data_IF_740076177970
#
_entry.id   IF_740076177970
#
_cell.length_a   1.000
_cell.length_b   1.000
_cell.length_c   1.000
_cell.angle_alpha   90.00
_cell.angle_beta   90.00
_cell.angle_gamma   90.00
#
_symmetry.space_group_name_H-M   'P 1'
#
loop_
_entity.id
_entity.type
_entity.pdbx_description
1 polymer ?
#
# COMPACT_ATOMS: atom_id res chain seq x y z
N UNK A 1 4.71 -15.39 26.23
CA UNK A 1 4.07 -15.09 24.58
C UNK A 1 5.38 -14.46 23.79
N UNK A 2 5.20 -14.05 22.93
CA UNK A 2 6.32 -13.84 22.14
C UNK A 2 7.95 -14.28 22.17
N UNK A 3 8.29 -13.77 22.89
CA UNK A 3 9.78 -14.12 23.47
C UNK A 3 9.71 -15.73 23.80
N UNK A 4 8.61 -16.64 24.54
CA UNK A 4 8.65 -17.41 24.57
C UNK A 4 8.43 -18.56 23.28
N UNK A 5 7.51 -18.17 22.30
CA UNK A 5 7.21 -19.01 21.21
C UNK A 5 8.68 -18.72 20.48
N UNK A 6 9.68 -18.24 20.74
CA UNK A 6 10.87 -17.82 19.61
C UNK A 6 11.97 -18.96 20.67
N UNK A 7 11.41 -18.81 21.72
CA UNK A 7 12.31 -20.34 22.48
C UNK A 7 12.24 -21.56 22.38
N UNK A 8 10.86 -21.88 22.14
CA UNK A 8 9.89 -22.87 21.75
C UNK A 8 10.85 -23.44 20.52
N UNK A 9 10.22 -22.39 19.17
CA UNK A 9 11.01 -22.53 17.89
C UNK A 9 12.63 -22.97 18.03
N UNK A 10 13.17 -21.98 18.82
CA UNK A 10 14.74 -22.53 18.83
C UNK A 10 15.21 -23.98 19.60
N UNK A 11 14.03 -23.99 20.48
CA UNK A 11 14.40 -25.49 21.24
C UNK A 11 13.81 -26.90 20.46
N UNK A 12 12.65 -26.57 19.42
CA UNK A 12 12.65 -27.35 18.65
C UNK A 12 13.41 -27.64 17.08
N UNK A 13 14.06 -26.37 16.72
CA UNK A 13 15.67 -26.66 16.18
C UNK A 13 16.53 -27.43 16.52
N UNK A 14 16.92 -27.48 17.92
CA UNK A 14 17.95 -28.11 18.59
C UNK A 14 17.38 -29.38 18.38
N UNK A 15 16.15 -30.03 18.80
CA UNK A 15 15.57 -31.19 19.10
C UNK A 15 15.61 -32.22 17.44
N UNK A 16 15.34 -31.18 16.77
CA UNK A 16 15.32 -31.58 15.00
C UNK A 16 17.04 -32.02 14.76
N UNK A 17 17.84 -31.38 15.55
CA UNK A 17 19.29 -31.39 15.40
C UNK A 17 19.93 -32.55 15.58
N UNK A 18 18.93 -33.46 16.89
CA UNK A 18 19.27 -34.47 17.74
C UNK A 18 19.99 -34.34 19.10
N UNK A 19 19.69 -33.19 19.89
CA UNK A 19 19.79 -32.54 20.84
C UNK A 19 18.47 -32.93 22.11
N UNK A 20 18.82 -33.80 23.11
CA UNK A 20 17.45 -34.33 23.29
C UNK A 20 16.82 -32.80 24.17
N UNK A 21 15.59 -32.69 24.09
CA UNK A 21 14.95 -31.31 24.69
C UNK A 21 13.75 -32.17 25.54
N UNK A 22 13.54 -31.76 27.19
CA UNK A 22 12.63 -32.26 27.96
C UNK A 22 11.56 -30.84 27.83
N UNK A 23 10.67 -30.71 26.72
CA UNK A 23 9.64 -29.26 27.47
C UNK A 23 9.13 -29.55 28.78
N UNK A 24 8.70 -31.07 28.92
CA UNK A 24 8.14 -30.83 30.83
C UNK A 24 8.91 -30.21 31.85
N UNK A 25 10.79 -30.38 31.36
CA UNK A 25 11.27 -30.12 32.77
C UNK A 25 11.52 -28.58 32.93
N UNK A 26 11.02 -27.48 31.72
CA UNK A 26 11.32 -26.69 31.33
C UNK A 26 10.31 -25.50 31.73
N UNK A 27 10.49 -25.19 33.07
CA UNK A 27 9.42 -24.44 33.69
C UNK A 27 9.48 -22.89 33.67
N UNK A 28 8.29 -22.39 32.63
CA UNK A 28 8.12 -21.40 32.27
C UNK A 28 7.28 -20.49 33.10
N UNK A 29 6.57 -21.04 34.22
CA UNK A 29 5.35 -20.18 34.99
C UNK A 29 6.00 -20.12 36.08
N UNK A 30 7.02 -20.59 36.80
CA UNK A 30 7.78 -20.35 38.23
C UNK A 30 9.05 -19.37 38.15
N UNK A 31 8.18 -18.22 37.82
CA UNK A 31 9.18 -17.38 37.78
C UNK A 31 9.79 -16.69 39.08
N UNK A 32 9.38 -17.95 40.19
CA UNK A 32 9.61 -17.99 41.83
C UNK A 32 10.79 -18.76 41.97
N UNK A 33 11.15 -19.65 41.54
CA UNK A 33 11.66 -20.48 42.22
C UNK A 33 13.49 -21.66 41.73
N UNK A 34 13.00 -21.37 40.07
CA UNK A 34 14.10 -22.59 39.40
C UNK A 34 14.82 -21.70 38.72
N UNK A 35 16.12 -21.81 39.12
CA UNK A 35 17.32 -20.36 38.89
C UNK A 35 17.80 -20.73 37.72
N UNK A 36 17.53 -21.53 36.88
CA UNK A 36 17.96 -22.18 35.42
C UNK A 36 17.18 -21.27 34.21
N UNK A 37 15.99 -22.11 34.13
CA UNK A 37 14.79 -21.33 32.81
C UNK A 37 14.38 -20.26 33.40
N UNK A 38 14.07 -19.84 34.32
CA UNK A 38 13.79 -18.23 34.55
C UNK A 38 14.86 -17.29 33.97
N UNK A 39 16.01 -17.48 34.17
CA UNK A 39 17.45 -16.92 33.90
C UNK A 39 17.67 -16.52 32.53
N UNK A 40 16.93 -17.89 32.06
CA UNK A 40 17.45 -17.62 29.96
C UNK A 40 16.44 -17.01 29.65
N UNK A 41 15.02 -17.20 30.15
CA UNK A 41 13.38 -16.11 29.72
C UNK A 41 14.41 -14.87 29.94
N UNK A 42 14.72 -14.08 31.00
CA UNK A 42 15.04 -13.15 31.73
C UNK A 42 16.50 -12.17 30.67
N UNK A 43 17.29 -13.16 30.66
CA UNK A 43 18.34 -12.89 29.71
C UNK A 43 18.00 -12.79 28.23
N UNK A 44 17.54 -13.71 27.65
CA UNK A 44 16.34 -13.26 26.51
C UNK A 44 15.73 -11.84 26.50
N UNK A 45 15.28 -11.73 27.33
CA UNK A 45 14.39 -10.51 27.67
C UNK A 45 15.34 -8.97 27.45
N UNK A 46 15.91 -9.20 28.54
CA UNK A 46 17.19 -8.51 28.54
C UNK A 46 17.83 -8.23 27.19
N UNK A 47 18.50 -9.16 26.32
CA UNK A 47 19.35 -8.92 25.00
C UNK A 47 18.21 -8.27 23.85
N UNK A 48 17.16 -9.12 24.25
CA UNK A 48 15.97 -8.22 23.02
C UNK A 48 16.04 -6.91 23.68
N UNK A 49 15.84 -6.38 24.67
CA UNK A 49 15.70 -5.15 25.22
C UNK A 49 16.69 -4.30 24.69
N UNK A 50 17.68 -4.55 24.93
CA UNK A 50 19.01 -3.98 24.70
C UNK A 50 19.21 -3.34 22.96
N UNK A 51 19.51 -4.92 22.31
CA UNK A 51 19.21 -4.92 20.89
C UNK A 51 18.37 -3.75 20.21
N UNK A 52 16.95 -3.59 20.59
CA UNK A 52 15.93 -2.97 20.96
C UNK A 52 16.54 -1.21 20.63
N UNK A 53 17.39 -0.57 21.51
CA UNK A 53 17.34 0.32 21.86
C UNK A 53 18.74 1.09 21.50
N UNK A 54 19.54 -0.21 20.96
CA UNK A 54 20.79 0.13 20.19
C UNK A 54 20.17 -0.02 18.58
N UNK A 55 19.29 -0.65 18.05
CA UNK A 55 19.05 -0.18 16.70
C UNK A 55 18.04 0.74 16.37
N UNK A 56 17.34 1.86 17.71
CA UNK A 56 16.69 3.06 17.27
C UNK A 56 17.77 3.74 17.61
N UNK A 57 19.23 3.67 18.32
CA UNK A 57 20.08 4.66 18.24
C UNK A 57 20.43 4.68 17.04
N UNK A 58 21.10 3.33 15.83
CA UNK A 58 21.58 3.23 14.65
C UNK A 58 20.17 3.63 13.51
N UNK A 59 18.97 3.55 13.92
CA UNK A 59 17.67 4.15 13.12
C UNK A 59 18.08 6.06 13.19
N UNK A 60 17.81 6.41 14.10
CA UNK A 60 17.92 7.37 14.43
C UNK A 60 19.47 8.21 13.82
N UNK A 61 20.43 7.57 13.80
CA UNK A 61 21.76 7.65 13.41
C UNK A 61 21.44 7.61 11.83
N UNK A 62 20.75 6.55 11.16
CA UNK A 62 20.53 6.76 9.77
C UNK A 62 19.72 6.69 9.22
N UNK A 63 18.07 7.48 9.89
CA UNK A 63 17.63 8.58 8.92
C UNK A 63 18.07 9.43 8.92
N UNK A 64 18.91 9.95 8.56
CA UNK A 64 19.51 11.20 7.68
C UNK A 64 19.82 10.99 6.26
N UNK A 65 19.90 9.62 6.12
CA UNK A 65 19.95 9.47 4.18
C UNK A 65 19.72 8.42 3.38
N UNK A 66 18.74 7.31 4.30
CA UNK A 66 17.89 5.98 3.46
C UNK A 66 16.64 6.42 3.06
N UNK A 67 15.98 5.93 2.27
CA UNK A 67 14.55 6.14 1.68
C UNK A 67 14.38 4.87 2.54
N UNK A 68 12.98 4.84 2.67
CA UNK A 68 12.18 4.08 3.55
C UNK A 68 11.95 2.73 3.29
N UNK A 69 12.31 1.45 3.57
CA UNK A 69 11.99 0.09 2.48
C UNK A 69 11.15 -0.36 2.85
N UNK A 70 10.89 -0.70 1.82
CA UNK A 70 9.14 -1.04 1.16
C UNK A 70 9.24 -2.77 1.27
N UNK A 71 7.98 -3.51 1.77
CA UNK A 71 7.79 -4.63 1.85
C UNK A 71 6.95 -4.97 0.68
N UNK A 72 7.34 -6.20 -0.06
CA UNK A 72 6.65 -6.62 -1.37
C UNK A 72 6.18 -8.07 -0.65
N UNK A 73 4.76 -8.40 -0.64
CA UNK A 73 4.62 -9.32 -0.21
C UNK A 73 3.74 -10.21 -1.45
N UNK A 74 4.36 -11.87 -1.79
CA UNK A 74 3.63 -12.27 -2.71
C UNK A 74 2.85 -13.13 -1.80
N UNK A 75 1.71 -13.22 -2.35
CA UNK A 75 0.61 -13.86 -1.65
C UNK A 75 -0.55 -14.57 -2.30
N UNK A 76 -0.30 -16.18 -1.66
CA UNK A 76 -1.67 -17.18 -2.07
C UNK A 76 -2.68 -16.92 -2.75
N UNK A 77 -3.40 -17.74 -3.65
CA UNK A 77 -4.69 -16.76 -4.19
C UNK A 77 -5.60 -17.68 -2.65
N UNK A 78 -5.30 -18.50 -1.85
CA UNK A 78 -6.07 -18.43 -0.28
C UNK A 78 -5.72 -17.48 0.69
N UNK A 79 -4.45 -16.50 0.73
CA UNK A 79 -4.28 -15.57 1.51
C UNK A 79 -5.10 -13.67 1.21
N UNK A 80 -4.68 -13.58 -0.64
CA UNK A 80 -4.85 -12.34 -0.67
C UNK A 80 -6.16 -11.56 -0.04
N UNK A 81 -7.11 -12.43 -0.13
CA UNK A 81 -8.56 -11.66 0.61
C UNK A 81 -8.12 -11.07 1.88
N UNK A 82 -7.26 -11.31 3.15
CA UNK A 82 -6.50 -10.74 4.51
C UNK A 82 -5.99 -9.62 3.97
N UNK A 83 -6.30 -8.95 4.71
CA UNK A 83 -5.29 -7.48 4.95
C UNK A 83 -4.85 -7.05 5.51
N UNK A 84 -3.39 -7.91 5.01
CA UNK A 84 -2.44 -8.53 5.80
C UNK A 84 -1.17 -7.04 6.71
N UNK A 85 -1.48 -5.95 5.27
CA UNK A 85 -1.42 -4.75 5.93
C UNK A 85 -1.78 -3.92 7.01
N UNK A 86 -2.53 -4.48 7.21
CA UNK A 86 -3.51 -3.97 8.62
C UNK A 86 -2.86 -4.56 9.74
N UNK A 87 -2.18 -5.40 9.55
CA UNK A 87 -1.90 -6.25 10.73
C UNK A 87 -1.16 -4.99 11.91
N UNK A 88 -1.18 -5.15 13.05
CA UNK A 88 -0.36 -3.81 14.26
C UNK A 88 0.86 -4.10 13.48
N UNK A 89 1.56 -5.14 13.02
CA UNK A 89 3.27 -4.89 12.79
C UNK A 89 3.29 -4.24 11.57
N UNK A 90 2.51 -4.40 10.79
CA UNK A 90 2.59 -4.04 9.23
C UNK A 90 1.81 -2.59 9.02
N UNK A 91 0.77 -2.09 9.78
CA UNK A 91 -0.13 -1.02 9.90
C UNK A 91 0.47 0.07 9.08
N UNK A 92 1.82 0.43 9.85
CA UNK A 92 2.44 1.80 9.97
C UNK A 92 3.55 1.41 8.69
N UNK A 93 3.80 0.30 7.94
CA UNK A 93 4.67 0.28 7.12
C UNK A 93 4.42 0.35 5.37
N UNK A 94 5.65 0.50 4.85
CA UNK A 94 5.52 0.31 2.95
C UNK A 94 5.15 -0.70 3.12
N UNK A 95 4.04 -0.91 2.69
CA UNK A 95 3.64 -2.63 2.26
C UNK A 95 2.79 -2.74 0.82
N UNK A 96 3.09 -3.40 -0.40
CA UNK A 96 2.49 -3.54 -1.71
C UNK A 96 2.59 -5.06 -1.47
N UNK A 97 1.80 -5.78 -2.59
CA UNK A 97 2.00 -7.08 -3.32
C UNK A 97 2.18 -7.51 -4.61
N UNK A 98 2.57 -8.24 -4.66
CA UNK A 98 2.51 -9.08 -6.43
C UNK A 98 2.74 -9.99 -6.89
N UNK A 99 1.65 -10.76 -7.40
CA UNK A 99 1.10 -12.08 -7.83
C UNK A 99 1.96 -13.09 -8.20
N UNK A 100 3.20 -12.30 -8.76
CA UNK A 100 4.75 -13.55 -9.01
C UNK A 100 5.34 -12.70 -8.91
N UNK A 101 6.86 -13.67 -9.30
CA UNK A 101 8.26 -13.36 -9.15
C UNK A 101 8.35 -12.81 -10.82
N UNK A 102 7.73 -13.65 -11.65
CA UNK A 102 7.58 -13.39 -13.03
C UNK A 102 7.82 -11.61 -13.02
N UNK A 103 5.87 -11.04 -12.74
CA UNK A 103 6.01 -9.49 -12.76
C UNK A 103 6.99 -8.77 -11.80
N UNK A 104 7.51 -9.06 -10.42
CA UNK A 104 8.41 -8.37 -9.86
C UNK A 104 9.94 -8.16 -10.97
N UNK A 105 10.27 -9.58 -11.21
CA UNK A 105 11.75 -9.20 -12.70
C UNK A 105 11.07 -8.41 -13.84
N UNK A 106 10.13 -8.70 -13.94
CA UNK A 106 9.52 -7.96 -15.86
C UNK A 106 9.54 -6.57 -15.15
N UNK A 107 8.64 -5.86 -13.93
CA UNK A 107 8.95 -4.46 -13.64
C UNK A 107 10.02 -3.95 -13.21
N UNK A 108 11.26 -4.70 -12.61
CA UNK A 108 12.51 -4.53 -12.78
C UNK A 108 13.39 -3.96 -13.57
N UNK A 109 13.22 -4.90 -14.62
CA UNK A 109 14.16 -4.96 -16.03
C UNK A 109 13.09 -4.44 -16.57
N UNK A 110 12.25 -3.42 -16.68
CA UNK A 110 11.47 -2.63 -17.50
C UNK A 110 12.35 -0.95 -17.24
N UNK A 111 13.28 -0.98 -16.30
CA UNK A 111 13.74 0.46 -16.09
C UNK A 111 12.87 1.73 -15.98
N UNK A 112 11.85 1.60 -15.07
CA UNK A 112 10.69 2.34 -15.59
C UNK A 112 11.03 3.33 -14.36
N UNK A 113 11.29 4.67 -14.31
CA UNK A 113 11.80 5.95 -13.73
C UNK A 113 10.49 5.25 -12.43
N UNK A 114 10.93 5.63 -11.27
CA UNK A 114 10.23 4.74 -10.11
C UNK A 114 9.46 6.49 -9.55
N UNK A 115 9.79 8.06 -10.04
CA UNK A 115 9.31 9.15 -10.31
C UNK A 115 8.11 9.47 -11.16
N UNK A 116 7.00 9.60 -10.75
CA UNK A 116 5.85 9.91 -11.57
C UNK A 116 6.25 11.44 -11.55
N UNK A 117 5.40 11.95 -12.76
CA UNK A 117 5.17 13.84 -13.19
C UNK A 117 3.65 13.70 -12.26
N UNK A 118 3.41 14.94 -11.21
CA UNK A 118 2.27 15.11 -11.19
C UNK A 118 1.58 16.03 -12.15
N UNK A 119 2.35 16.74 -13.06
CA UNK A 119 1.37 17.48 -14.30
C UNK A 119 0.99 16.63 -15.24
N UNK A 120 1.60 15.55 -15.23
CA UNK A 120 1.06 14.33 -16.02
C UNK A 120 0.25 13.16 -15.18
N UNK A 121 -0.91 13.86 -14.72
CA UNK A 121 -2.05 12.88 -14.22
C UNK A 121 -3.12 13.32 -14.48
N UNK A 122 -4.31 12.30 -14.10
CA UNK A 122 -5.47 12.70 -15.21
C UNK A 122 -6.37 11.59 -14.19
N UNK A 123 -7.79 12.40 -14.16
CA UNK A 123 -8.85 11.46 -13.25
C UNK A 123 -10.19 11.41 -13.95
N UNK A 124 -10.48 10.27 -13.43
CA UNK A 124 -12.15 10.39 -13.49
C UNK A 124 -13.17 10.38 -12.72
N UNK A 125 -13.90 11.46 -12.41
CA UNK A 125 -14.60 11.42 -11.22
C UNK A 125 -15.78 11.41 -11.21
N UNK A 126 -16.80 10.95 -10.37
CA UNK A 126 -18.15 10.17 -10.56
C UNK A 126 -18.70 9.76 -11.97
N UNK A 127 -18.01 9.17 -12.82
CA UNK A 127 -18.80 8.38 -14.13
C UNK A 127 -20.10 8.21 -14.13
N UNK A 128 -20.39 7.99 -13.10
CA UNK A 128 -22.37 7.16 -12.86
C UNK A 128 -23.25 8.50 -12.63
N UNK A 129 -22.60 9.64 -12.15
CA UNK A 129 -23.19 10.93 -11.68
C UNK A 129 -24.20 10.66 -10.78
N UNK A 130 -23.81 9.71 -9.66
CA UNK A 130 -24.39 9.12 -8.82
C UNK A 130 -23.87 9.45 -7.18
N UNK A 131 -22.70 9.56 -7.31
CA UNK A 131 -21.56 10.10 -6.14
C UNK A 131 -21.42 11.52 -5.69
N UNK A 132 -22.21 12.29 -5.76
CA UNK A 132 -22.62 13.65 -5.97
C UNK A 132 -21.38 14.25 -4.74
N UNK A 133 -21.68 13.59 -3.26
CA UNK A 133 -20.53 13.98 -2.69
C UNK A 133 -19.05 14.10 -2.85
N UNK A 134 -18.55 12.81 -3.68
CA UNK A 134 -17.66 12.16 -3.60
C UNK A 134 -16.80 13.53 -5.00
N UNK A 135 -18.01 13.95 -5.85
CA UNK A 135 -17.61 14.97 -6.98
C UNK A 135 -17.84 15.94 -6.06
N UNK A 136 -18.14 16.62 -5.20
CA UNK A 136 -18.15 18.12 -4.25
C UNK A 136 -17.17 17.82 -3.85
N UNK A 137 -16.43 17.13 -2.98
CA UNK A 137 -15.33 16.89 -1.97
C UNK A 137 -14.22 16.84 -2.84
N UNK A 138 -14.13 16.19 -3.67
CA UNK A 138 -12.62 16.15 -4.49
C UNK A 138 -12.53 16.86 -5.80
N UNK A 139 -13.33 17.27 -6.23
CA UNK A 139 -13.66 17.84 -7.72
C UNK A 139 -13.43 19.69 -7.86
N UNK A 140 -13.50 20.13 -6.29
CA UNK A 140 -12.36 21.58 -6.41
C UNK A 140 -11.12 21.49 -6.39
N UNK A 141 -10.36 20.26 -5.44
CA UNK A 141 -8.99 20.01 -5.38
C UNK A 141 -8.21 19.67 -6.67
N UNK A 142 -9.17 18.86 -7.17
CA UNK A 142 -8.96 18.07 -8.75
C UNK A 142 -8.63 19.15 -9.69
N UNK A 143 -9.41 20.45 -10.11
CA UNK A 143 -9.89 21.09 -11.15
C UNK A 143 -8.47 22.29 -10.40
N UNK A 144 -8.34 22.10 -9.36
CA UNK A 144 -6.82 23.34 -8.90
C UNK A 144 -5.58 22.96 -9.50
N UNK A 145 -5.68 21.21 -9.52
CA UNK A 145 -4.44 20.66 -9.88
C UNK A 145 -3.93 21.08 -12.12
N UNK A 146 -5.14 22.13 -12.38
CA UNK A 146 -5.11 21.53 -14.02
C UNK A 146 -4.71 20.36 -14.73
N UNK A 147 -4.72 19.45 -13.74
CA UNK A 147 -5.09 18.21 -14.70
C UNK A 147 -6.35 17.77 -15.64
N UNK A 148 -6.24 17.13 -16.39
CA UNK A 148 -6.92 16.52 -17.45
C UNK A 148 -7.95 15.76 -16.60
N UNK A 149 -9.20 15.73 -16.83
CA UNK A 149 -10.35 14.54 -16.19
C UNK A 149 -11.63 15.04 -16.60
N UNK A 150 -12.28 13.54 -16.50
CA UNK A 150 -13.73 13.37 -16.65
C UNK A 150 -14.78 13.18 -15.68
N UNK A 151 -15.85 14.40 -15.05
CA UNK A 151 -16.46 15.00 -14.20
C UNK A 151 -17.97 14.28 -14.74
N UNK A 152 -19.00 13.89 -13.74
CA UNK A 152 -20.26 13.82 -13.75
C UNK A 152 -20.94 13.18 -15.10
N UNK A 153 -19.72 12.55 -15.91
CA UNK A 153 -20.35 11.23 -17.11
C UNK A 153 -19.41 9.97 -17.57
N UNK A 154 -20.32 9.11 -18.21
CA UNK A 154 -19.38 7.80 -18.32
C UNK A 154 -18.38 8.51 -19.51
N UNK A 155 -16.90 7.98 -19.06
CA UNK A 155 -16.18 7.98 -20.57
C UNK A 155 -15.84 6.80 -21.07
N UNK A 156 -15.54 6.99 -23.03
CA UNK A 156 -15.55 6.28 -23.45
C UNK A 156 -14.58 4.95 -23.46
N UNK A 157 -14.47 3.98 -24.11
CA UNK A 157 -13.12 3.47 -24.01
C UNK A 157 -11.90 3.64 -24.39
N UNK A 158 -11.96 4.53 -25.45
CA UNK A 158 -10.38 4.85 -26.06
C UNK A 158 -10.07 6.30 -25.33
N UNK A 159 -10.97 6.97 -25.01
CA UNK A 159 -10.92 8.04 -23.73
C UNK A 159 -9.88 7.26 -22.47
N UNK A 160 -10.25 6.14 -21.52
CA UNK A 160 -9.50 5.97 -21.00
C UNK A 160 -8.22 5.13 -21.45
N UNK A 161 -8.32 4.47 -22.70
CA UNK A 161 -7.59 3.68 -23.08
C UNK A 161 -6.01 4.55 -23.29
N UNK A 162 -6.49 5.96 -23.65
CA UNK A 162 -5.32 6.90 -23.98
C UNK A 162 -4.72 7.47 -22.77
N UNK A 163 -5.77 7.73 -21.75
CA UNK A 163 -5.22 8.29 -20.37
C UNK A 163 -4.56 7.15 -20.04
N UNK A 164 -4.91 5.66 -19.90
CA UNK A 164 -4.00 4.80 -19.02
C UNK A 164 -2.48 4.53 -20.04
N UNK A 165 -2.52 4.61 -21.86
CA UNK A 165 -1.22 5.28 -22.02
C UNK A 165 -0.49 5.91 -22.32
N UNK A 166 -1.03 7.26 -22.17
CA UNK A 166 -0.52 8.26 -22.27
C UNK A 166 0.34 9.42 -21.06
N UNK A 167 -0.30 8.65 -19.89
CA UNK A 167 0.12 9.18 -18.38
C UNK A 167 0.92 9.02 -17.77
N UNK A 168 1.22 9.43 -16.49
CA UNK A 168 2.14 8.91 -15.67
C UNK A 168 0.69 8.20 -14.35
N UNK A 169 -0.03 8.99 -14.10
CA UNK A 169 -1.15 8.64 -12.93
C UNK A 169 -2.40 9.04 -13.62
N UNK A 170 -3.45 8.12 -13.42
CA UNK A 170 -4.41 8.01 -13.53
C UNK A 170 -5.64 7.86 -12.38
N UNK A 171 -6.40 8.84 -11.71
CA UNK A 171 -7.24 8.86 -10.67
C UNK A 171 -8.36 8.20 -10.88
N UNK A 172 -9.26 7.09 -10.68
CA UNK A 172 -10.42 6.62 -10.66
C UNK A 172 -11.46 6.56 -9.49
N UNK A 173 -12.10 7.78 -9.80
CA UNK A 173 -13.64 8.20 -8.74
C UNK A 173 -14.95 7.39 -9.19
N UNK A 174 -15.09 6.37 -8.42
CA UNK A 174 -16.27 5.52 -9.46
C UNK A 174 -16.55 4.32 -8.91
N UNK A 175 -17.73 3.56 -9.10
CA UNK A 175 -17.94 1.98 -8.71
C UNK A 175 -17.11 1.41 -9.08
N UNK A 176 -16.43 0.13 -8.38
CA UNK A 176 -15.72 -0.85 -8.91
C UNK A 176 -14.12 -0.56 -9.23
N UNK A 177 -13.62 -1.09 -10.47
CA UNK A 177 -11.80 -0.67 -11.25
C UNK A 177 -12.50 -0.36 -12.28
N UNK A 178 -13.64 0.54 -12.32
CA UNK A 178 -13.89 1.02 -14.27
C UNK A 178 -14.18 0.04 -15.29
N UNK A 179 -14.31 -1.21 -14.66
CA UNK A 179 -14.50 -2.37 -15.54
C UNK A 179 -15.63 -2.18 -16.57
N UNK A 180 -16.80 -1.32 -15.91
CA UNK A 180 -17.95 -0.86 -16.65
C UNK A 180 -17.35 -0.21 -18.01
N UNK A 181 -16.12 0.53 -17.76
CA UNK A 181 -15.87 1.48 -19.10
C UNK A 181 -14.92 1.04 -19.65
N UNK A 182 -14.24 0.04 -19.76
CA UNK A 182 -13.12 -0.74 -20.30
C UNK A 182 -12.67 -1.81 -19.80
N UNK A 183 -13.10 -2.78 -21.22
CA UNK A 183 -13.09 -3.75 -20.23
C UNK A 183 -11.76 -4.57 -20.48
N UNK A 184 -11.39 -5.66 -19.04
CA UNK A 184 -10.56 -6.27 -18.64
C UNK A 184 -9.51 -6.72 -19.36
N UNK A 185 -9.90 -7.04 -21.04
CA UNK A 185 -9.16 -7.65 -22.20
C UNK A 185 -8.66 -6.45 -22.60
N UNK A 186 -9.03 -5.66 -22.88
CA UNK A 186 -8.73 -4.02 -23.51
C UNK A 186 -7.36 -3.29 -22.61
N UNK A 187 -7.46 -3.32 -21.40
CA UNK A 187 -6.65 -3.36 -20.69
C UNK A 187 -5.21 -4.01 -20.73
N UNK A 188 -5.47 -5.09 -20.81
CA UNK A 188 -4.14 -6.54 -20.95
C UNK A 188 -3.43 -6.46 -22.57
N UNK A 189 -4.22 -5.02 -23.24
CA UNK A 189 -3.50 -5.42 -24.45
C UNK A 189 -2.64 -4.38 -24.63
N UNK A 190 -2.53 -3.00 -23.69
CA UNK A 190 -2.01 -1.73 -23.55
C UNK A 190 -0.30 -2.33 -24.01
N UNK A 191 0.06 -1.70 -24.63
CA UNK A 191 2.15 -1.73 -24.34
C UNK A 191 2.29 -1.15 -23.44
N UNK A 192 1.99 -0.41 -22.40
CA UNK A 192 2.01 0.64 -21.80
C UNK A 192 0.70 0.78 -20.60
N UNK A 193 0.95 1.13 -19.01
CA UNK A 193 -0.39 1.18 -18.60
C UNK A 193 0.33 2.36 -17.26
N UNK A 194 -0.49 3.40 -16.82
CA UNK A 194 -0.05 4.45 -15.87
C UNK A 194 -0.11 3.87 -14.82
N UNK A 195 0.49 4.62 -13.54
CA UNK A 195 0.19 3.99 -12.16
C UNK A 195 -1.22 4.56 -12.18
N UNK A 196 -2.21 3.69 -11.25
CA UNK A 196 -3.57 3.48 -11.59
C UNK A 196 -4.20 3.61 -9.76
N UNK A 197 -4.98 4.73 -9.60
CA UNK A 197 -5.84 4.79 -8.49
C UNK A 197 -6.82 4.63 -8.77
N UNK A 198 -7.65 3.43 -8.30
CA UNK A 198 -9.06 2.65 -8.22
C UNK A 198 -9.44 2.93 -7.06
N UNK A 199 -10.29 3.57 -6.91
CA UNK A 199 -11.14 4.31 -5.57
C UNK A 199 -12.58 3.93 -5.76
N UNK A 200 -12.64 2.37 -5.68
CA UNK A 200 -14.08 2.21 -5.84
C UNK A 200 -14.47 1.11 -5.34
N UNK A 201 -15.47 0.23 -4.80
CA UNK A 201 -15.69 -0.67 -4.20
C UNK A 201 -15.38 -1.99 -4.79
N UNK A 202 -14.10 -2.88 -3.89
CA UNK A 202 -14.28 -3.92 -4.66
C UNK A 202 -13.03 -4.14 -5.73
N UNK A 203 -12.35 -3.04 -6.13
CA UNK A 203 -11.59 -2.82 -7.46
C UNK A 203 -10.34 -2.99 -7.39
N UNK A 204 -9.99 -4.30 -5.98
CA UNK A 204 -9.16 -4.75 -5.74
C UNK A 204 -9.16 -6.15 -5.24
N UNK A 205 -10.44 -6.64 -5.35
CA UNK A 205 -11.41 -8.12 -5.26
C UNK A 205 -10.35 -8.76 -6.32
N UNK A 206 -10.42 -10.13 -5.81
CA UNK A 206 -9.54 -11.23 -6.65
C UNK A 206 -10.54 -12.43 -6.84
N UNK A 207 -11.20 -12.27 -7.26
CA UNK A 207 -12.30 -13.51 -7.09
C UNK A 207 -11.83 -14.66 -7.22
N UNK A 208 -11.88 -15.95 -6.04
CA UNK A 208 -11.96 -17.36 -6.12
C UNK A 208 -12.03 -18.27 -7.15
N UNK A 209 -11.31 -18.83 -8.20
CA UNK A 209 -12.00 -19.49 -9.25
C UNK A 209 -11.80 -21.44 -8.36
N UNK A 210 -12.00 -21.48 -7.82
CA UNK A 210 -11.64 -23.09 -6.96
C UNK A 210 -10.19 -23.71 -7.21
N UNK A 211 -9.73 -24.10 -7.94
CA UNK A 211 -8.71 -24.90 -8.41
C UNK A 211 -8.07 -23.88 -8.73
N UNK A 212 -8.43 -23.18 -9.76
CA UNK A 212 -8.05 -22.12 -10.70
C UNK A 212 -7.09 -21.09 -10.12
N UNK A 213 -6.89 -20.38 -11.04
CA UNK A 213 -6.07 -18.85 -10.02
C UNK A 213 -7.68 -17.77 -10.36
N UNK A 214 -7.21 -16.76 -8.97
CA UNK A 214 -7.88 -15.83 -9.17
C UNK A 214 -8.03 -14.80 -10.21
N UNK A 215 -9.22 -14.16 -10.64
CA UNK A 215 -9.23 -13.11 -11.58
C UNK A 215 -9.81 -11.93 -10.95
N UNK A 216 -9.41 -10.80 -11.10
CA UNK A 216 -9.66 -9.00 -11.13
C UNK A 216 -9.24 -8.16 -11.55
N UNK A 217 -9.97 -6.95 -11.66
CA UNK A 217 -9.50 -5.51 -12.51
C UNK A 217 -8.32 -5.24 -11.76
N UNK A 218 -7.29 -5.07 -10.51
CA UNK A 218 -6.70 -5.17 -10.64
C UNK A 218 -5.02 -5.78 -11.32
N UNK A 219 -5.33 -6.95 -11.38
CA UNK A 219 -4.64 -7.91 -11.94
C UNK A 219 -3.82 -7.73 -13.75
N UNK A 220 -5.90 -7.02 -14.04
CA UNK A 220 -5.49 -6.52 -15.61
C UNK A 220 -4.73 -5.60 -15.78
N UNK A 221 -4.74 -4.52 -14.89
CA UNK A 221 -3.49 -3.38 -14.71
C UNK A 221 -2.27 -3.98 -14.73
N UNK A 222 -1.96 -4.62 -13.98
CA UNK A 222 -0.34 -5.28 -13.80
C UNK A 222 -0.01 -5.86 -15.05
N UNK A 223 -1.04 -6.93 -15.77
CA UNK A 223 -0.49 -7.38 -17.21
C UNK A 223 -0.34 -6.61 -18.03
N UNK A 224 -0.79 -5.64 -17.83
CA UNK A 224 -0.95 -4.31 -19.03
C UNK A 224 0.43 -3.47 -18.55
N UNK A 225 1.60 -3.87 -17.39
CA UNK A 225 2.18 -2.99 -17.56
C UNK A 225 2.67 -2.21 -16.10
N UNK A 226 1.39 -1.89 -15.68
CA UNK A 226 1.25 -0.81 -14.92
C UNK A 226 1.91 -1.49 -13.40
N UNK A 227 3.18 0.13 -13.57
CA UNK A 227 3.82 -0.22 -12.27
C UNK A 227 3.02 -0.30 -10.79
N UNK A 228 1.94 0.30 -10.55
CA UNK A 228 1.33 0.10 -9.33
C UNK A 228 -0.25 0.86 -9.10
N UNK A 229 -0.89 -0.23 -8.67
CA UNK A 229 -2.18 0.12 -8.99
C UNK A 229 -2.64 -0.08 -7.22
N UNK A 230 -3.12 0.94 -6.81
CA UNK A 230 -4.02 1.42 -5.74
C UNK A 230 -5.04 0.91 -5.99
N UNK A 231 -6.16 -0.25 -4.90
CA UNK A 231 -7.65 -0.39 -5.02
C UNK A 231 -7.90 -0.98 -3.58
N UNK A 232 -9.37 -1.09 -3.72
CA UNK A 232 -9.59 -1.51 -2.63
C UNK A 232 -10.17 -3.14 -2.63
N UNK A 233 -9.92 -4.14 -1.07
CA UNK A 233 -10.55 -5.37 -1.59
C UNK A 233 -11.76 -6.16 -1.54
N UNK A 234 -12.31 -5.10 -0.65
CA UNK A 234 -14.24 -5.18 -1.08
C UNK A 234 -14.79 -3.67 -0.71
N UNK A 235 -16.04 -3.85 -0.26
CA UNK A 235 -16.67 -3.06 -0.47
C UNK A 235 -16.81 -1.71 0.63
N UNK A 236 -16.56 -0.37 0.45
CA UNK A 236 -16.20 1.07 0.95
C UNK A 236 -17.15 1.62 0.96
N UNK A 237 -17.65 2.64 2.11
CA UNK A 237 -18.57 3.31 2.00
C UNK A 237 -18.03 5.33 1.48
N UNK A 238 -18.10 6.13 0.47
CA UNK A 238 -18.07 6.91 -0.36
C UNK A 238 -16.92 7.66 0.67
N UNK A 239 -18.11 8.05 1.65
CA UNK A 239 -17.96 9.39 2.65
C UNK A 239 -16.25 9.11 3.31
N UNK A 240 -15.85 7.90 3.65
CA UNK A 240 -14.25 7.34 4.79
C UNK A 240 -13.29 7.04 3.58
N UNK A 241 -14.03 6.28 2.38
CA UNK A 241 -12.96 6.29 1.12
C UNK A 241 -12.39 7.75 0.06
N UNK A 242 -13.47 8.48 0.39
CA UNK A 242 -13.12 9.98 0.17
C UNK A 242 -12.49 10.23 1.44
N UNK A 243 -12.32 10.77 2.20
CA UNK A 243 -11.30 11.20 3.27
C UNK A 243 -9.78 10.03 3.23
N UNK A 244 -9.58 9.35 3.08
CA UNK A 244 -8.45 8.40 2.56
C UNK A 244 -7.91 8.95 1.87
N UNK A 245 -9.01 9.27 0.59
CA UNK A 245 -8.01 9.23 -1.12
C UNK A 245 -7.36 10.98 -0.97
N UNK A 246 -8.22 11.66 -0.08
CA UNK A 246 -7.54 12.85 -0.11
C UNK A 246 -6.77 12.58 1.45
N UNK A 247 -6.42 12.30 1.77
CA UNK A 247 -5.05 12.42 2.87
C UNK A 247 -4.16 11.19 2.17
N UNK A 248 -4.48 10.73 1.26
CA UNK A 248 -3.38 9.95 0.51
C UNK A 248 -3.03 10.39 -0.41
N UNK A 249 -3.45 11.33 -1.43
CA UNK A 249 -3.46 12.32 -2.38
C UNK A 249 -1.96 13.21 -2.03
N UNK A 250 -2.35 13.62 -0.52
CA UNK A 250 -1.69 14.82 -0.01
C UNK A 250 -0.43 14.35 0.25
N UNK A 251 -0.65 12.89 0.93
CA UNK A 251 0.78 12.24 1.53
C UNK A 251 1.42 12.47 0.63
N UNK A 252 1.11 11.44 -0.52
CA UNK A 252 2.26 10.97 -1.13
C UNK A 252 2.66 12.32 -2.37
N UNK A 253 2.15 13.42 -2.11
CA UNK A 253 3.10 14.50 -2.89
C UNK A 253 2.59 15.33 -4.09
N UNK A 254 1.26 14.70 -4.42
CA UNK A 254 0.48 14.52 -5.52
C UNK A 254 -0.27 16.04 -4.74
N UNK A 255 -0.52 16.33 -4.15
CA UNK A 255 -1.45 17.41 -4.05
C UNK A 255 0.10 18.50 -3.50
N UNK A 256 -0.07 19.91 -3.78
CA UNK A 256 0.91 20.73 -3.39
C UNK A 256 0.67 20.76 -1.77
N UNK A 257 1.45 21.18 -1.15
CA UNK A 257 1.30 21.78 0.20
C UNK A 257 0.38 22.92 0.56
N UNK A 258 -0.06 23.91 -0.43
CA UNK A 258 -0.75 25.26 -0.43
C UNK A 258 -2.37 24.49 -0.38
N UNK A 259 -3.10 23.59 -0.68
CA UNK A 259 -4.15 22.97 -1.15
C UNK A 259 -5.04 22.70 -0.59
N UNK A 260 -4.97 23.49 1.09
CA UNK A 260 -5.80 23.68 2.32
C UNK A 260 -5.89 22.04 2.97
N UNK A 261 -5.57 21.29 2.83
CA UNK A 261 -5.45 20.07 3.91
C UNK A 261 -3.27 20.00 4.99
N UNK A 262 -3.85 20.76 5.95
CA UNK A 262 -2.08 20.31 6.51
C UNK A 262 -2.69 19.38 7.15
N UNK A 263 -1.92 18.57 6.59
CA UNK A 263 -1.81 17.00 7.59
C UNK A 263 -0.56 16.77 8.43
N UNK A 264 -0.26 16.04 9.56
CA UNK A 264 1.26 16.22 10.03
C UNK A 264 2.48 15.80 9.02
N UNK A 265 1.97 15.05 7.91
CA UNK A 265 2.96 14.30 7.07
C UNK A 265 3.28 15.64 5.71
N UNK A 266 3.16 16.80 5.36
CA UNK A 266 3.78 17.95 5.50
C UNK A 266 4.94 17.99 6.27
N UNK A 267 4.88 17.91 7.44
CA UNK A 267 6.57 18.34 7.98
C UNK A 267 7.60 16.99 6.92
N UNK A 268 7.25 16.17 6.82
CA UNK A 268 8.25 14.97 6.59
C UNK A 268 8.31 15.41 5.12
N UNK A 269 8.05 16.33 4.25
CA UNK A 269 8.10 17.09 3.25
C UNK A 269 9.27 17.97 3.06
N UNK A 270 9.72 18.68 4.33
CA UNK A 270 11.34 19.05 4.80
C UNK A 270 11.99 18.56 4.89
N UNK A 271 12.17 17.17 4.51
CA UNK A 271 13.79 16.47 4.35
C UNK A 271 13.89 16.04 2.45
N UNK A 272 13.49 16.93 2.04
CA UNK A 272 13.81 16.68 0.52
C UNK A 272 13.45 15.55 0.00
N UNK A 273 12.92 14.22 0.54
CA UNK A 273 12.25 13.47 -0.39
C UNK A 273 10.71 12.84 0.00
N UNK A 274 9.85 12.60 -1.67
CA UNK A 274 8.67 12.56 -0.83
C UNK A 274 8.71 10.66 -0.49
N UNK A 275 7.24 10.85 0.24
CA UNK A 275 6.92 9.43 0.28
C UNK A 275 6.80 8.40 -0.84
N UNK A 276 7.20 7.14 -0.98
CA UNK A 276 6.71 6.18 -1.76
C UNK A 276 5.40 6.18 -1.91
N UNK A 277 4.50 5.51 -3.10
CA UNK A 277 2.76 5.05 -2.96
C UNK A 277 1.95 4.45 -1.84
N UNK A 278 3.00 3.40 -1.11
CA UNK A 278 2.78 2.53 -0.51
C UNK A 278 3.02 2.77 1.13
N UNK A 279 3.75 3.92 1.31
CA UNK A 279 4.12 4.89 2.62
C UNK A 279 2.77 5.43 2.66
N UNK A 280 2.75 6.02 1.78
CA UNK A 280 1.31 6.99 1.33
C UNK A 280 0.48 6.49 1.67
N UNK A 281 -0.29 4.89 1.73
CA UNK A 281 -1.27 4.49 1.87
C UNK A 281 -1.38 3.91 3.31
N UNK A 282 0.14 3.73 3.48
CA UNK A 282 0.29 3.05 4.99
C UNK A 282 -0.32 4.57 6.35
N UNK A 283 -0.06 5.42 5.88
CA UNK A 283 -0.13 6.50 6.42
C UNK A 283 -1.60 7.29 6.64
N UNK A 284 -2.29 6.64 5.40
CA UNK A 284 -3.50 7.44 5.10
C UNK A 284 -4.71 6.49 5.34
N UNK A 285 -4.57 5.31 6.53
CA UNK A 285 -5.46 4.68 6.77
C UNK A 285 -6.43 4.60 7.44
N UNK A 286 -5.66 5.16 8.60
CA UNK A 286 -6.13 5.67 10.16
C UNK A 286 -6.60 7.70 10.06
N UNK A 287 -6.46 7.92 8.56
CA UNK A 287 -7.58 8.82 8.45
C UNK A 287 -8.96 8.75 8.20
N UNK A 288 -9.23 7.74 7.55
CA UNK A 288 -11.10 6.35 7.91
C UNK A 288 -11.19 7.00 9.49
N UNK A 289 -13.09 7.23 9.42
CA UNK A 289 -13.16 7.03 10.39
C UNK A 289 -13.26 5.78 11.16
N UNK A 290 -13.79 4.55 9.70
CA UNK A 290 -13.55 3.27 10.11
C UNK A 290 -12.14 2.82 9.54
N UNK A 291 -11.61 2.38 10.76
CA UNK A 291 -9.84 2.38 10.63
C UNK A 291 -9.50 0.95 10.02
N UNK A 292 -10.71 -0.41 9.98
CA UNK A 292 -10.31 -1.30 9.60
C UNK A 292 -11.41 -1.90 8.45
N UNK A 293 -13.04 -1.65 8.91
CA UNK A 293 -13.79 -1.48 7.69
C UNK A 293 -13.12 -1.35 6.43
N UNK A 294 -12.91 0.40 6.20
CA UNK A 294 -12.59 0.94 5.10
C UNK A 294 -10.89 1.08 5.33
N UNK A 295 -10.22 1.58 6.38
CA UNK A 295 -8.95 2.15 6.63
C UNK A 295 -8.32 1.00 6.47
N UNK A 296 -8.91 -0.41 5.89
CA UNK A 296 -7.89 -1.51 5.58
C UNK A 296 -8.53 -2.09 4.51
N UNK A 297 -9.30 -1.42 3.88
CA UNK A 297 -9.94 -2.15 2.10
C UNK A 297 -8.27 -1.81 1.63
N UNK A 298 -7.91 -0.26 1.33
CA UNK A 298 -6.99 -0.23 0.27
C UNK A 298 -5.93 -0.88 0.39
N UNK A 299 -5.26 -1.57 -0.40
CA UNK A 299 -3.69 -1.93 -0.75
C UNK A 299 -3.36 -1.42 -2.32
N UNK A 300 -2.12 -1.95 -2.12
CA UNK A 300 -1.45 -1.49 -3.04
C UNK A 300 -0.89 -2.53 -4.02
N UNK A 301 -0.86 -2.82 -5.39
CA UNK A 301 0.01 -3.93 -5.97
C UNK A 301 0.77 -2.96 -7.09
N UNK A 302 1.75 -3.83 -7.08
CA UNK A 302 3.24 -3.35 -7.60
C UNK A 302 4.35 -2.37 -6.95
N UNK A 303 5.54 -1.82 -7.72
CA UNK A 303 6.77 -1.60 -6.83
C UNK A 303 6.47 0.16 -6.27
N UNK A 304 7.60 0.71 -5.43
CA UNK A 304 7.61 2.17 -5.33
C UNK A 304 7.87 2.94 -5.92
N UNK A 305 6.77 3.73 -6.30
CA UNK A 305 6.48 4.89 -6.96
C UNK A 305 6.63 6.35 -6.25
N UNK A 306 7.20 7.26 -6.31
CA UNK A 306 7.16 8.47 -5.68
C UNK A 306 6.90 9.50 -6.80
N UNK A 307 6.13 10.52 -6.08
CA UNK A 307 5.86 11.99 -7.08
C UNK A 307 7.16 13.11 -6.82
N UNK A 308 7.58 13.40 -8.30
CA UNK A 308 8.47 14.34 -8.08
C UNK A 308 8.02 15.70 -7.52
N UNK A 309 9.05 16.28 -7.12
CA UNK A 309 8.57 18.10 -6.06
C UNK A 309 8.34 19.04 -6.99
N UNK A 310 6.64 19.58 -7.15
CA UNK A 310 6.86 20.66 -7.71
C UNK A 310 8.06 21.18 -7.81
N UNK A 311 8.58 21.39 -8.98
CA UNK A 311 9.56 22.69 -9.29
C UNK A 311 9.06 24.30 -8.82
N UNK A 312 10.10 24.96 -7.68
CA UNK A 312 9.38 25.72 -7.25
C UNK A 312 9.52 26.95 -8.16
N UNK A 313 8.24 27.21 -9.03
CA UNK A 313 9.00 28.48 -10.15
C UNK A 313 9.41 29.53 -9.51
N UNK A 314 10.65 30.30 -10.22
CA UNK A 314 11.02 31.53 -9.89
C UNK A 314 9.93 32.60 -10.11
N UNK A 315 9.61 33.31 -9.03
CA UNK A 315 8.69 34.24 -9.43
C UNK A 315 9.66 35.13 -9.87
#
# INVERSE_FOLDING_TARGET
>A
DDVEDILYYVLDAYMYHGVPVEFDEIDYDRVSYDSNATAVLLELRGLVSNWRQTAERLKAAAAQSAAEPQLILMLDKSTQSFPWESLPILRARAVARLPSWTLLRDQLLANTSTTLQPARTSFVLNPGGDLAHTQTLLGPMLKRMGWQGIVGRAPLEPELRTRLQTDDTVLYFGHGGAEQYIRGGAVRKLDRCAVTLLMGCSSGHLAPAGEFEPTGTALNYLMAGCPAVVANLWDVTDKDIDRFSLAMLDRWGLLPASAGVRTSATRCATRGTLPSLASAVAASRDACTLPYLVGAAPVVYGLPHMTMLPSRRPV
#
